data_IF_838971239026
#
_entry.id   IF_838971239026
#
_cell.length_a   1.000
_cell.length_b   1.000
_cell.length_c   1.000
_cell.angle_alpha   90.00
_cell.angle_beta   90.00
_cell.angle_gamma   90.00
#
_symmetry.space_group_name_H-M   'P 1'
#
loop_
_entity.id
_entity.type
_entity.pdbx_description
1 polymer ?
#
# COMPACT_ATOMS: atom_id res chain seq x y z
N UNK A 1 -15.33 27.80 8.76
CA UNK A 1 -14.99 26.46 7.48
C UNK A 1 -14.05 25.30 8.47
N UNK A 2 -14.74 24.57 8.22
CA UNK A 2 -14.22 23.26 9.25
C UNK A 2 -13.04 22.45 8.00
N UNK A 3 -12.17 22.38 8.97
CA UNK A 3 -10.89 21.75 8.31
C UNK A 3 -11.55 20.28 8.26
N UNK A 4 -11.91 19.74 7.20
CA UNK A 4 -12.24 18.14 7.03
C UNK A 4 -11.18 17.34 7.48
N UNK A 5 -10.93 17.13 8.81
CA UNK A 5 -10.00 16.27 9.38
C UNK A 5 -10.26 14.51 8.33
N UNK A 6 -9.57 14.51 7.85
CA UNK A 6 -9.25 12.98 6.93
C UNK A 6 -9.20 12.39 8.19
N UNK A 7 -10.38 11.73 7.97
CA UNK A 7 -10.93 10.25 9.40
C UNK A 7 -10.12 9.57 8.41
N UNK A 8 -9.05 8.76 9.02
CA UNK A 8 -8.24 7.76 8.92
C UNK A 8 -9.20 6.49 9.16
N UNK A 9 -9.51 6.19 8.00
CA UNK A 9 -10.48 4.61 7.90
C UNK A 9 -9.75 3.53 7.35
N UNK A 10 -9.96 2.43 8.11
CA UNK A 10 -9.40 1.37 7.87
C UNK A 10 -10.34 0.77 7.19
N UNK A 11 -9.81 0.05 5.47
CA UNK A 11 -10.68 -1.16 4.92
C UNK A 11 -9.96 -2.40 4.67
N UNK A 12 -10.79 -3.50 5.48
CA UNK A 12 -10.22 -4.17 4.73
C UNK A 12 -10.64 -4.94 3.29
N UNK A 13 -9.26 -5.00 2.37
CA UNK A 13 -9.36 -5.58 1.01
C UNK A 13 -8.52 -6.60 1.02
N UNK A 14 -9.12 -7.61 -0.24
CA UNK A 14 -7.99 -8.65 -0.80
C UNK A 14 -7.77 -8.22 -1.87
N UNK A 15 -6.06 -8.60 -1.99
CA UNK A 15 -6.20 -8.46 -3.75
C UNK A 15 -5.69 -9.90 -3.96
N UNK A 16 -5.88 -10.50 -5.10
CA UNK A 16 -5.75 -11.28 -6.05
C UNK A 16 -4.52 -11.24 -6.99
N UNK A 17 -3.49 -11.59 -6.54
CA UNK A 17 -2.22 -11.74 -7.62
C UNK A 17 -1.64 -13.24 -8.05
N UNK A 18 -1.01 -12.83 -9.04
CA UNK A 18 -0.19 -14.68 -9.39
C UNK A 18 1.11 -14.59 -8.07
N UNK A 19 1.46 -15.80 -7.93
CA UNK A 19 2.12 -16.02 -6.63
C UNK A 19 3.64 -15.16 -7.25
N UNK A 20 4.41 -15.35 -8.41
CA UNK A 20 5.33 -14.32 -8.95
C UNK A 20 5.27 -13.09 -8.55
N UNK A 21 4.21 -12.63 -8.53
CA UNK A 21 3.71 -11.05 -8.03
C UNK A 21 4.26 -10.67 -7.00
N UNK A 22 3.10 -11.92 -6.11
CA UNK A 22 3.29 -11.59 -4.59
C UNK A 22 4.75 -12.03 -4.35
N UNK A 23 5.46 -13.19 -4.75
CA UNK A 23 7.02 -12.79 -4.28
C UNK A 23 8.36 -11.79 -4.51
N UNK A 24 7.72 -11.47 -5.90
CA UNK A 24 8.47 -9.56 -5.90
C UNK A 24 7.76 -8.70 -4.96
N UNK A 25 6.76 -9.27 -4.85
CA UNK A 25 6.59 -7.93 -3.79
C UNK A 25 7.04 -8.03 -2.57
N UNK A 26 6.91 -9.07 -1.75
CA UNK A 26 7.13 -9.61 -0.53
C UNK A 26 8.57 -9.31 -0.61
N UNK A 27 9.58 -9.51 -1.51
CA UNK A 27 10.93 -9.36 -1.14
C UNK A 27 11.28 -8.29 -1.34
N UNK A 28 10.35 -7.01 -2.03
CA UNK A 28 10.89 -5.42 -1.79
C UNK A 28 10.68 -5.28 -0.75
N UNK A 29 9.51 -5.46 0.01
CA UNK A 29 8.75 -5.10 1.69
C UNK A 29 10.10 -5.52 2.25
N UNK A 30 10.57 -7.08 1.90
CA UNK A 30 11.93 -7.32 3.02
C UNK A 30 13.11 -6.24 2.97
N UNK A 31 13.69 -6.04 1.88
CA UNK A 31 14.50 -5.05 1.44
C UNK A 31 14.19 -3.96 2.49
N UNK A 32 13.02 -3.23 2.32
CA UNK A 32 12.93 -2.38 2.90
C UNK A 32 12.88 -2.65 4.69
N UNK A 33 12.47 -3.68 5.37
CA UNK A 33 12.27 -3.54 6.42
C UNK A 33 10.52 -3.58 6.88
N UNK A 34 9.59 -3.30 5.53
CA UNK A 34 8.43 -2.94 5.81
C UNK A 34 7.47 -4.21 5.70
N UNK A 35 5.88 -4.59 6.18
CA UNK A 35 4.68 -5.02 5.87
C UNK A 35 4.71 -5.11 4.81
N UNK A 36 4.22 -6.10 4.73
CA UNK A 36 4.09 -6.24 2.74
C UNK A 36 2.37 -5.23 2.56
N UNK A 37 1.54 -5.11 3.22
CA UNK A 37 0.49 -4.75 3.18
C UNK A 37 0.78 -2.80 3.63
N UNK A 38 2.04 -2.37 4.01
CA UNK A 38 2.23 -1.01 3.98
C UNK A 38 3.17 -0.95 2.98
N UNK A 39 3.88 -1.77 2.21
CA UNK A 39 4.64 -1.59 1.08
C UNK A 39 3.62 -1.49 -0.12
N UNK A 40 2.36 -2.15 -0.20
CA UNK A 40 1.60 -1.65 -0.94
C UNK A 40 0.39 -0.87 -1.01
N UNK A 41 0.70 -0.15 0.14
CA UNK A 41 -0.08 1.40 0.00
C UNK A 41 1.08 2.56 0.14
N UNK A 42 2.07 2.18 -0.04
CA UNK A 42 2.93 3.14 -0.11
C UNK A 42 3.41 3.19 -1.70
N UNK A 43 3.22 2.16 -2.44
CA UNK A 43 3.36 2.00 -3.77
C UNK A 43 2.06 2.78 -4.56
N UNK A 44 0.95 2.67 -4.07
CA UNK A 44 -0.49 3.17 -4.42
C UNK A 44 -0.70 4.76 -4.27
N UNK A 45 0.22 5.37 -3.18
CA UNK A 45 0.32 6.32 -2.71
C UNK A 45 1.56 7.44 -3.04
N UNK A 46 2.22 6.42 -3.67
CA UNK A 46 3.50 7.22 -4.28
C UNK A 46 2.52 7.58 -6.19
N UNK A 47 1.86 6.53 -6.15
CA UNK A 47 1.41 6.59 -7.97
C UNK A 47 0.62 7.88 -7.58
N UNK A 48 -0.75 7.73 -6.89
CA UNK A 48 -1.77 9.00 -6.63
C UNK A 48 -0.59 10.40 -6.22
N UNK A 49 0.62 10.52 -6.32
CA UNK A 49 0.98 11.65 -5.76
C UNK A 49 1.63 12.24 -7.19
N UNK A 50 1.62 11.43 -8.56
CA UNK A 50 2.00 11.30 -9.62
C UNK A 50 0.90 12.39 -10.19
N UNK A 51 1.43 13.65 -10.73
CA UNK A 51 -0.08 14.74 -11.38
C UNK A 51 -0.15 14.57 -12.49
#
# INVERSE_FOLDING_TARGET
>A
MAEEKETKGSNLIQIRVSDKMKDDLQKKADELGLPLTTYVVFLIAQDLKKP
#
